data_IF_049879861958
#
_entry.id   IF_049879861958
#
_cell.length_a   1.000
_cell.length_b   1.000
_cell.length_c   1.000
_cell.angle_alpha   90.00
_cell.angle_beta   90.00
_cell.angle_gamma   90.00
#
_symmetry.space_group_name_H-M   'P 1'
#
loop_
_entity.id
_entity.type
_entity.pdbx_description
1 polymer ?
#
# COMPACT_ATOMS: atom_id res chain seq x y z
N UNK A 1 -25.06 -18.15 39.82
CA UNK A 1 -24.15 -16.65 39.27
C UNK A 1 -22.53 -17.29 39.02
N UNK A 2 -22.18 -18.10 38.10
CA UNK A 2 -20.71 -18.11 38.30
C UNK A 2 -20.23 -16.87 38.09
N UNK A 3 -19.00 -16.73 39.13
CA UNK A 3 -18.43 -15.65 38.76
C UNK A 3 -17.28 -15.89 38.14
N UNK A 4 -17.47 -14.82 36.45
CA UNK A 4 -16.12 -15.32 35.80
C UNK A 4 -14.65 -15.06 36.74
N UNK A 5 -14.11 -15.62 36.68
CA UNK A 5 -12.49 -15.41 37.48
C UNK A 5 -11.81 -14.73 36.72
N UNK A 6 -11.06 -13.57 36.91
CA UNK A 6 -10.67 -13.21 35.67
C UNK A 6 -9.25 -14.35 35.44
N UNK A 7 -8.85 -14.42 34.04
CA UNK A 7 -8.11 -14.96 33.45
C UNK A 7 -7.02 -14.75 34.29
N UNK A 8 -6.24 -16.31 34.40
CA UNK A 8 -4.76 -16.26 35.22
C UNK A 8 -3.63 -16.02 33.93
N UNK A 9 -2.79 -15.17 34.68
CA UNK A 9 -1.73 -14.63 33.87
C UNK A 9 -0.78 -15.73 33.32
N UNK A 10 -0.56 -16.94 33.71
CA UNK A 10 -0.02 -18.19 32.96
C UNK A 10 -0.66 -19.64 33.69
N UNK A 11 0.17 -20.42 32.88
CA UNK A 11 -1.16 -21.93 32.95
C UNK A 11 0.07 -22.72 32.39
N UNK A 12 0.43 -23.74 33.46
CA UNK A 12 1.11 -24.80 32.60
C UNK A 12 0.64 -26.26 31.85
N UNK A 13 1.54 -26.16 30.47
CA UNK A 13 1.16 -27.16 29.64
C UNK A 13 2.18 -28.36 29.37
N UNK A 14 1.29 -29.45 29.97
CA UNK A 14 2.42 -30.54 29.90
C UNK A 14 1.76 -31.66 28.60
N UNK A 15 2.66 -31.93 27.14
CA UNK A 15 2.39 -32.80 26.20
C UNK A 15 3.07 -33.64 26.07
N UNK A 16 2.82 -35.26 26.27
CA UNK A 16 3.50 -36.18 25.97
C UNK A 16 3.58 -36.05 24.09
N UNK A 17 5.13 -36.10 24.30
CA UNK A 17 5.83 -36.24 22.65
C UNK A 17 6.88 -37.29 22.75
N UNK A 18 7.23 -38.01 21.03
CA UNK A 18 8.31 -39.05 21.48
C UNK A 18 9.58 -38.70 22.15
N UNK A 19 10.24 -39.58 22.87
CA UNK A 19 11.44 -39.21 23.28
C UNK A 19 12.28 -38.37 22.47
N UNK A 20 12.39 -39.06 21.42
CA UNK A 20 13.71 -38.40 20.43
C UNK A 20 13.43 -36.93 19.73
N UNK A 21 12.09 -36.84 20.14
CA UNK A 21 11.56 -35.37 19.48
C UNK A 21 11.73 -34.16 20.72
N UNK A 22 11.45 -34.77 21.43
CA UNK A 22 11.52 -34.13 22.83
C UNK A 22 13.46 -33.77 22.76
N UNK A 23 14.49 -34.73 22.66
CA UNK A 23 15.79 -34.55 22.56
C UNK A 23 16.17 -33.97 21.61
N UNK A 24 15.83 -33.75 20.65
CA UNK A 24 16.09 -33.49 19.26
C UNK A 24 15.52 -31.44 19.41
N UNK A 25 14.38 -31.59 19.80
CA UNK A 25 13.54 -30.17 19.93
C UNK A 25 14.90 -29.24 20.99
N UNK A 26 15.47 -29.96 22.17
CA UNK A 26 15.65 -29.35 23.29
C UNK A 26 17.23 -29.17 22.75
N UNK A 27 17.82 -30.10 21.81
CA UNK A 27 19.40 -29.74 21.42
C UNK A 27 19.26 -28.51 20.21
N UNK A 28 18.14 -28.24 19.58
CA UNK A 28 17.83 -27.37 18.43
C UNK A 28 18.00 -25.97 19.42
N UNK A 29 16.79 -25.80 20.78
CA UNK A 29 16.76 -24.79 21.53
C UNK A 29 18.13 -24.43 22.04
N UNK A 30 18.89 -25.17 22.56
CA UNK A 30 19.86 -24.86 23.27
C UNK A 30 21.14 -24.40 22.37
N UNK A 31 21.69 -25.12 21.34
CA UNK A 31 21.96 -24.36 19.98
C UNK A 31 21.55 -23.16 19.34
N UNK A 32 20.65 -22.68 19.60
CA UNK A 32 20.03 -21.52 19.46
C UNK A 32 20.54 -20.28 20.48
N UNK A 33 20.57 -20.63 21.58
CA UNK A 33 20.80 -20.07 22.93
C UNK A 33 19.71 -19.91 23.67
N UNK A 34 18.10 -20.38 22.76
CA UNK A 34 16.93 -20.27 23.53
C UNK A 34 16.64 -21.72 24.42
N UNK A 35 15.49 -21.05 25.19
CA UNK A 35 15.11 -22.25 26.07
C UNK A 35 13.57 -22.56 25.65
N UNK A 36 13.66 -24.11 25.85
CA UNK A 36 12.09 -25.14 25.50
C UNK A 36 10.72 -24.41 24.89
N UNK A 37 10.90 -23.49 26.64
CA UNK A 37 9.51 -22.92 27.05
C UNK A 37 9.21 -21.26 25.93
N UNK A 38 10.65 -20.85 25.60
CA UNK A 38 10.42 -19.86 25.18
C UNK A 38 10.17 -20.10 23.56
N UNK A 39 11.06 -21.42 22.72
CA UNK A 39 10.37 -21.73 21.62
C UNK A 39 9.39 -22.20 21.23
N UNK A 40 8.01 -22.75 22.46
CA UNK A 40 7.08 -23.41 22.52
C UNK A 40 6.09 -21.75 22.48
N UNK A 41 6.39 -21.13 23.51
CA UNK A 41 5.88 -19.59 23.63
C UNK A 41 5.90 -18.96 22.37
N UNK A 42 6.98 -18.86 21.32
CA UNK A 42 7.04 -18.07 20.12
C UNK A 42 6.44 -19.50 18.88
N UNK A 43 6.52 -20.43 19.14
CA UNK A 43 5.77 -21.09 18.03
C UNK A 43 4.09 -20.90 18.66
N UNK A 44 3.60 -21.13 19.47
CA UNK A 44 1.97 -20.32 19.98
C UNK A 44 1.79 -19.38 19.07
N UNK A 45 2.49 -18.33 19.60
CA UNK A 45 2.31 -16.91 19.46
C UNK A 45 2.44 -16.53 17.36
N UNK A 46 2.93 -17.22 16.89
CA UNK A 46 3.36 -17.34 15.22
C UNK A 46 2.05 -17.97 14.58
N UNK A 47 1.80 -19.16 15.32
CA UNK A 47 0.34 -20.11 14.93
C UNK A 47 -0.92 -19.41 14.85
N UNK A 48 -1.12 -18.53 16.03
CA UNK A 48 -2.27 -17.77 16.28
C UNK A 48 -2.27 -16.67 15.33
N UNK A 49 -1.12 -16.01 15.73
CA UNK A 49 -1.07 -14.66 14.83
C UNK A 49 -0.70 -14.76 13.01
N UNK A 50 -0.20 -15.81 12.61
CA UNK A 50 -0.63 -16.28 11.13
C UNK A 50 -1.68 -16.18 10.33
N UNK A 51 -2.57 -16.80 11.46
CA UNK A 51 -4.11 -16.39 10.88
C UNK A 51 -4.97 -15.00 10.64
N UNK A 52 -4.27 -14.31 11.83
CA UNK A 52 -4.60 -12.87 11.96
C UNK A 52 -4.10 -11.75 10.47
N UNK A 53 -2.62 -12.21 10.54
CA UNK A 53 -1.55 -11.62 9.57
C UNK A 53 -2.18 -11.79 8.11
N UNK A 54 -2.80 -13.13 7.68
CA UNK A 54 -2.65 -13.56 6.30
C UNK A 54 -4.63 -12.56 5.93
N UNK A 55 -5.03 -12.60 6.63
CA UNK A 55 -6.34 -11.68 6.87
C UNK A 55 -6.16 -9.77 6.44
N UNK A 56 -4.94 -9.75 7.76
CA UNK A 56 -4.86 -8.50 7.29
C UNK A 56 -3.93 -7.59 6.19
N UNK A 57 -3.01 -8.61 5.64
CA UNK A 57 -2.40 -8.41 4.88
C UNK A 57 -3.43 -8.35 3.15
N UNK A 58 -4.56 -9.06 3.34
CA UNK A 58 -5.65 -9.06 2.30
C UNK A 58 -6.35 -7.44 1.98
N UNK A 59 -6.35 -7.15 3.57
CA UNK A 59 -7.75 -6.24 3.54
C UNK A 59 -6.20 -5.08 3.32
N UNK A 60 -5.34 -4.59 3.14
CA UNK A 60 -4.48 -3.69 2.86
C UNK A 60 -3.98 -3.71 2.00
N UNK A 61 -3.83 -4.25 0.78
CA UNK A 61 -3.76 -4.44 -0.47
C UNK A 61 -5.08 -4.24 -1.12
N UNK A 62 -6.15 -4.91 -0.99
CA UNK A 62 -7.33 -4.38 -1.10
C UNK A 62 -7.50 -2.77 -1.10
N UNK A 63 -7.24 -2.24 -0.11
CA UNK A 63 -7.34 -0.87 0.40
C UNK A 63 -6.47 0.10 -0.58
N UNK A 64 -5.16 -0.73 -0.68
CA UNK A 64 -4.20 0.09 -1.12
C UNK A 64 -4.65 0.04 -3.03
N UNK A 65 -4.94 -1.53 -3.37
CA UNK A 65 -6.14 -0.84 -5.17
C UNK A 65 -7.24 -0.16 -4.76
N UNK A 66 -8.08 -0.17 -4.36
CA UNK A 66 -8.92 0.97 -3.96
C UNK A 66 -8.81 2.49 -3.88
N UNK A 67 -7.47 2.53 -3.22
CA UNK A 67 -6.75 3.86 -3.04
C UNK A 67 -6.17 3.84 -4.69
N UNK A 68 -5.53 3.72 -5.28
CA UNK A 68 -5.20 3.42 -6.60
C UNK A 68 -5.95 3.82 -7.29
N UNK A 69 -7.35 3.04 -7.59
CA UNK A 69 -8.43 3.58 -8.37
C UNK A 69 -8.89 4.70 -8.51
N UNK A 70 -9.18 4.91 -7.30
CA UNK A 70 -9.86 6.26 -6.61
C UNK A 70 -8.62 7.83 -7.03
N UNK A 71 -7.42 7.28 -6.88
CA UNK A 71 -6.81 8.13 -7.47
C UNK A 71 -6.41 8.32 -8.81
N UNK A 72 -6.68 7.00 -9.76
CA UNK A 72 -6.96 7.37 -11.11
C UNK A 72 -8.23 7.69 -11.40
N UNK A 73 -9.52 7.46 -10.81
CA UNK A 73 -10.24 8.56 -11.19
C UNK A 73 -10.60 9.87 -11.06
N UNK A 74 -9.88 10.52 -10.01
CA UNK A 74 -9.68 12.01 -9.71
C UNK A 74 -8.65 12.58 -10.38
N UNK A 75 -7.48 11.82 -11.08
CA UNK A 75 -6.75 12.13 -11.97
C UNK A 75 -7.32 12.76 -13.51
N UNK A 76 -8.07 11.55 -14.07
CA UNK A 76 -8.45 11.84 -15.38
C UNK A 76 -9.22 13.18 -15.52
N UNK A 77 -9.59 14.13 -14.51
CA UNK A 77 -11.02 14.94 -14.59
C UNK A 77 -10.21 16.45 -14.74
N UNK A 78 -9.09 16.60 -14.03
CA UNK A 78 -8.44 17.85 -13.85
C UNK A 78 -7.29 18.03 -15.36
N UNK A 79 -7.45 17.03 -16.51
CA UNK A 79 -6.27 17.54 -17.39
C UNK A 79 -6.48 18.69 -18.17
N UNK A 80 -7.54 18.88 -18.60
CA UNK A 80 -8.05 19.97 -19.58
C UNK A 80 -7.80 21.36 -19.49
N UNK A 81 -7.62 21.88 -18.15
CA UNK A 81 -7.38 23.10 -17.60
C UNK A 81 -6.53 23.85 -17.54
N UNK A 82 -5.33 22.97 -17.67
CA UNK A 82 -4.14 23.61 -17.99
C UNK A 82 -3.41 24.11 -18.91
N UNK A 83 -4.31 22.91 -19.88
CA UNK A 83 -3.62 22.84 -21.67
C UNK A 83 -4.43 24.23 -22.62
N UNK A 84 -5.34 25.03 -22.01
CA UNK A 84 -6.23 25.61 -22.46
C UNK A 84 -5.63 27.31 -22.24
N UNK A 85 -4.83 27.50 -20.59
CA UNK A 85 -4.58 28.57 -20.65
C UNK A 85 -2.86 29.43 -20.68
N UNK A 86 -2.61 28.63 -21.34
CA UNK A 86 -1.19 29.16 -21.89
C UNK A 86 -0.99 29.18 -23.09
N UNK A 87 -1.42 28.61 -24.17
CA UNK A 87 -1.66 28.19 -25.04
C UNK A 87 -2.07 29.34 -25.80
N UNK A 88 -3.82 29.60 -25.70
CA UNK A 88 -4.53 30.10 -26.73
C UNK A 88 -4.65 31.49 -26.52
N UNK A 89 -4.23 32.55 -25.39
CA UNK A 89 -4.05 34.04 -25.23
C UNK A 89 -2.97 34.52 -26.38
N UNK A 90 -1.84 33.69 -26.19
CA UNK A 90 -0.40 34.60 -26.45
C UNK A 90 -0.56 34.31 -28.47
N UNK A 91 -1.20 33.27 -28.65
CA UNK A 91 -0.43 32.35 -30.19
C UNK A 91 -2.20 33.51 -31.03
N UNK A 92 -3.45 33.66 -30.28
CA UNK A 92 -4.72 34.29 -31.18
C UNK A 92 -4.42 35.51 -31.09
N UNK A 93 -3.47 36.54 -29.95
CA UNK A 93 -2.71 38.04 -30.14
C UNK A 93 -1.63 37.90 -30.88
N UNK A 94 -0.62 37.23 -31.57
CA UNK A 94 0.04 37.28 -32.07
C UNK A 94 -0.41 36.90 -33.62
N UNK A 95 -1.13 36.23 -33.86
CA UNK A 95 -2.00 36.01 -35.02
C UNK A 95 -2.57 37.28 -35.53
N UNK A 96 -3.52 38.06 -34.58
CA UNK A 96 -4.01 39.62 -34.92
C UNK A 96 -3.07 41.02 -35.19
N UNK A 97 -1.81 40.38 -34.69
CA UNK A 97 -0.69 41.21 -34.82
C UNK A 97 0.21 41.02 -36.28
N UNK A 98 0.01 39.86 -36.86
CA UNK A 98 0.69 39.16 -38.30
C UNK A 98 -0.51 39.66 -39.27
N UNK A 99 -2.08 39.38 -39.30
CA UNK A 99 -2.71 39.44 -39.76
C UNK A 99 -3.26 40.52 -40.26
N UNK A 100 -2.41 41.75 -40.96
CA UNK A 100 -3.34 43.17 -40.91
C UNK A 100 -3.85 43.67 -41.71
N UNK A 101 -4.55 42.61 -42.61
CA UNK A 101 -5.75 42.88 -43.19
C UNK A 101 -6.80 42.11 -42.96
N UNK A 102 -6.64 41.51 -41.67
CA UNK A 102 -7.88 40.63 -40.99
C UNK A 102 -8.40 40.12 -42.11
N UNK A 103 -8.01 39.23 -42.62
CA UNK A 103 -8.89 38.32 -43.20
C UNK A 103 -8.87 36.59 -43.28
N UNK A 104 -8.43 36.67 -42.15
CA UNK A 104 -8.00 35.35 -40.81
C UNK A 104 -7.03 34.63 -41.46
N UNK A 105 -5.99 35.09 -42.64
CA UNK A 105 -4.81 34.56 -43.19
C UNK A 105 -3.74 35.23 -43.02
N UNK A 106 -2.26 34.68 -42.66
CA UNK A 106 -1.18 35.17 -42.72
C UNK A 106 -0.95 34.91 -43.52
N UNK A 107 -0.69 36.22 -44.70
CA UNK A 107 0.17 35.84 -46.31
C UNK A 107 1.71 35.65 -45.72
N UNK A 108 2.47 35.61 -46.66
CA UNK A 108 3.96 35.46 -47.10
C UNK A 108 4.42 36.92 -46.65
N UNK A 109 4.00 37.84 -47.28
CA UNK A 109 3.90 39.49 -47.64
C UNK A 109 4.11 39.91 -45.84
N UNK A 110 3.09 39.57 -45.30
CA UNK A 110 2.80 39.74 -43.73
C UNK A 110 3.39 38.91 -42.78
N UNK A 111 3.93 37.59 -42.84
CA UNK A 111 4.92 37.34 -42.48
C UNK A 111 6.22 37.81 -42.52
N UNK A 112 6.78 38.54 -43.23
CA UNK A 112 8.09 38.79 -43.86
C UNK A 112 8.53 40.42 -43.57
N UNK A 113 7.11 41.00 -42.53
CA UNK A 113 7.23 42.29 -42.55
C UNK A 113 7.99 42.71 -41.03
#
# INVERSE_FOLDING_TARGET
MTRLKAPKKSETIEVRVPYGAKTAFAEHCRENGQTVSEAVRAFMEREIGAEDRTGRVRTRLWHAVAALAAGLALGAVAAPSLAQTQGQQGSHAAFERLDRNHDGVVSYDEFRR
#
